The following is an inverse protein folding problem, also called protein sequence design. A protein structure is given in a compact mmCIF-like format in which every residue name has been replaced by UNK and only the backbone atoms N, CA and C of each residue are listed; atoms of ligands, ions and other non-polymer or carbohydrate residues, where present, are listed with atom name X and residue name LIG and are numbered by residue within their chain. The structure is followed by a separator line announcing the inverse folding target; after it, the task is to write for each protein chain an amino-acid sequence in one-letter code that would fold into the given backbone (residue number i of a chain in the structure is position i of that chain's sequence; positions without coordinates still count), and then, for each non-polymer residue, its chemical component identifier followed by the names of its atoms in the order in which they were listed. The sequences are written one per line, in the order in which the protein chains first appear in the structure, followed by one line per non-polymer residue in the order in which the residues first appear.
data_IF_317203687109
#
_entry.id   IF_317203687109
#
_cell.length_a   1.000
_cell.length_b   1.000
_cell.length_c   1.000
_cell.angle_alpha   90.00
_cell.angle_beta   90.00
_cell.angle_gamma   90.00
#
_symmetry.space_group_name_H-M   'P 1'
#
loop_
_entity.id
_entity.type
_entity.pdbx_description
1 polymer ?
#
# COMPACT_ATOMS: atom_id res chain seq x y z
N UNK A 1 11.03 -8.63 -2.39
CA UNK A 1 11.19 -9.17 -4.02
C UNK A 1 12.57 -9.26 -4.09
N UNK A 2 12.83 -9.89 -4.96
CA UNK A 2 14.37 -10.48 -5.36
C UNK A 2 14.67 -10.36 -7.36
N UNK A 3 14.65 -9.64 -7.79
CA UNK A 3 15.25 -9.14 -9.11
C UNK A 3 13.92 -9.84 -10.22
N UNK A 4 12.65 -8.79 -9.45
CA UNK A 4 11.51 -9.11 -10.23
C UNK A 4 11.63 -8.00 -11.49
N UNK A 5 11.19 -8.94 -12.54
CA UNK A 5 11.26 -8.03 -13.98
C UNK A 5 9.63 -8.50 -13.51
N UNK A 6 9.13 -7.41 -14.67
CA UNK A 6 7.87 -7.10 -15.19
C UNK A 6 7.81 -6.27 -16.57
N UNK A 7 7.19 -7.80 -17.64
CA UNK A 7 7.17 -7.06 -19.30
C UNK A 7 5.86 -7.45 -19.75
N UNK A 8 4.84 -6.22 -19.91
CA UNK A 8 3.57 -6.42 -20.84
C UNK A 8 4.02 -6.57 -22.15
N UNK A 9 3.01 -7.35 -22.66
CA UNK A 9 3.40 -7.24 -24.62
C UNK A 9 1.96 -7.16 -24.76
N UNK A 10 2.12 -5.76 -25.98
CA UNK A 10 0.94 -5.00 -26.51
C UNK A 10 1.16 -5.28 -27.88
N UNK A 11 0.23 -6.49 -28.24
CA UNK A 11 0.97 -7.22 -30.11
C UNK A 11 2.14 -7.21 -29.88
N UNK A 12 2.94 -6.51 -30.57
CA UNK A 12 4.12 -6.63 -30.57
C UNK A 12 5.03 -6.18 -30.33
N UNK A 13 4.53 -4.90 -29.37
CA UNK A 13 5.32 -4.16 -28.51
C UNK A 13 5.57 -5.01 -27.16
N UNK A 14 6.95 -4.60 -26.52
CA UNK A 14 7.11 -5.08 -25.18
C UNK A 14 7.17 -4.05 -24.55
N UNK A 15 6.63 -4.00 -23.55
CA UNK A 15 7.05 -2.93 -22.30
C UNK A 15 7.18 -3.51 -21.17
N UNK A 16 8.68 -3.06 -20.82
CA UNK A 16 9.74 -3.55 -19.47
C UNK A 16 9.41 -2.61 -18.33
N UNK A 17 7.97 -2.56 -17.56
CA UNK A 17 7.78 -1.82 -16.52
C UNK A 17 8.43 -1.76 -15.26
N UNK A 18 9.20 -3.14 -15.14
CA UNK A 18 10.04 -3.72 -14.02
C UNK A 18 11.66 -4.42 -14.72
N UNK A 19 12.32 -3.85 -14.38
CA UNK A 19 13.75 -4.24 -14.84
C UNK A 19 14.54 -4.88 -14.06
N UNK A 20 14.54 -5.80 -12.85
CA UNK A 20 15.17 -6.51 -12.24
C UNK A 20 14.84 -5.90 -10.61
N UNK A 21 13.75 -5.07 -10.18
CA UNK A 21 13.33 -4.73 -8.94
C UNK A 21 13.67 -5.79 -7.51
N UNK A 22 14.48 -5.31 -6.37
CA UNK A 22 14.65 -6.10 -5.54
C UNK A 22 14.36 -5.33 -4.17
N UNK A 23 13.68 -5.54 -3.45
CA UNK A 23 12.38 -4.22 -2.51
C UNK A 23 12.70 -5.30 -1.59
N UNK A 24 13.29 -5.49 -0.01
CA UNK A 24 12.71 -5.72 1.09
C UNK A 24 11.39 -4.71 1.77
N UNK A 25 10.93 -5.23 2.51
CA UNK A 25 9.55 -4.18 3.08
C UNK A 25 9.75 -5.30 4.60
N UNK A 26 9.87 -4.60 5.74
CA UNK A 26 10.05 -5.05 7.29
C UNK A 26 9.11 -5.07 7.55
N UNK A 27 8.17 -6.01 8.89
CA UNK A 27 7.53 -5.63 9.18
C UNK A 27 7.11 -4.43 9.79
N UNK A 28 6.30 -3.65 10.29
CA UNK A 28 6.37 -1.87 10.93
C UNK A 28 7.02 -1.29 9.99
N UNK A 29 7.76 -1.18 8.89
CA UNK A 29 7.67 -0.45 7.76
C UNK A 29 6.76 0.78 7.84
N UNK A 30 7.42 2.10 7.77
CA UNK A 30 6.64 3.17 6.71
C UNK A 30 7.56 3.39 5.89
N UNK A 31 6.87 2.81 4.40
CA UNK A 31 7.80 3.16 3.15
C UNK A 31 7.20 4.20 2.21
N UNK A 32 8.06 5.26 1.54
CA UNK A 32 7.24 5.55 0.42
C UNK A 32 8.03 5.00 -0.97
N UNK A 33 7.21 4.80 -2.19
CA UNK A 33 7.75 4.68 -3.45
C UNK A 33 7.37 5.87 -3.72
N UNK A 34 8.13 6.71 -4.58
CA UNK A 34 8.28 7.54 -5.46
C UNK A 34 8.55 7.48 -6.61
N UNK A 35 8.31 8.06 -7.35
CA UNK A 35 9.02 8.17 -9.15
C UNK A 35 7.97 9.23 -10.35
N UNK A 36 8.39 9.58 -10.97
CA UNK A 36 7.71 10.04 -12.30
C UNK A 36 6.55 8.95 -12.88
N UNK A 37 5.66 9.79 -13.61
CA UNK A 37 4.49 9.03 -14.59
C UNK A 37 5.18 8.39 -15.25
N UNK A 38 4.96 6.72 -15.10
CA UNK A 38 5.36 5.91 -16.21
C UNK A 38 7.03 5.37 -15.53
N UNK A 39 7.31 5.88 -14.37
CA UNK A 39 8.35 5.35 -13.85
C UNK A 39 8.55 3.47 -13.55
N UNK A 40 7.29 2.91 -13.81
CA UNK A 40 6.75 1.44 -12.93
C UNK A 40 6.20 1.49 -11.48
N UNK A 41 5.77 2.37 -10.57
CA UNK A 41 4.86 2.17 -9.59
C UNK A 41 3.89 1.80 -9.35
N UNK A 42 2.87 1.94 -10.18
CA UNK A 42 1.58 1.11 -10.34
C UNK A 42 1.41 -0.05 -10.79
N UNK A 43 3.15 -0.58 -11.32
CA UNK A 43 3.16 -2.09 -11.47
C UNK A 43 4.24 -2.12 -10.35
N UNK A 44 4.89 -2.01 -9.62
CA UNK A 44 5.40 -2.47 -8.38
C UNK A 44 4.42 -2.53 -7.33
N UNK A 45 3.13 -1.60 -7.23
CA UNK A 45 1.98 -1.48 -6.39
C UNK A 45 1.15 -2.99 -6.34
N UNK A 46 0.74 -2.71 -7.82
CA UNK A 46 -0.06 -4.40 -8.61
C UNK A 46 0.79 -5.54 -8.08
N UNK A 47 2.35 -5.41 -8.29
CA UNK A 47 3.08 -6.81 -7.59
C UNK A 47 3.19 -7.04 -6.11
N UNK A 48 3.15 -6.55 -5.67
CA UNK A 48 3.27 -5.94 -3.65
C UNK A 48 2.04 -6.34 -3.21
N UNK A 49 0.83 -5.99 -4.27
CA UNK A 49 -0.88 -6.02 -3.56
C UNK A 49 -1.37 -7.25 -4.11
N UNK A 50 -0.43 -8.37 -5.16
CA UNK A 50 -0.93 -9.51 -5.36
C UNK A 50 -2.13 -9.34 -6.47
N UNK A 51 -2.26 -8.17 -6.93
CA UNK A 51 -2.82 -7.70 -8.10
C UNK A 51 -2.66 -8.46 -9.71
N UNK A 52 -0.59 -8.28 -9.79
CA UNK A 52 -0.24 -8.98 -11.14
C UNK A 52 0.71 -9.66 -10.24
N UNK A 53 1.02 -10.43 -11.43
CA UNK A 53 2.14 -11.69 -10.77
C UNK A 53 3.76 -11.07 -11.75
N UNK A 54 4.79 -10.92 -11.21
CA UNK A 54 6.05 -10.71 -11.89
C UNK A 54 6.39 -12.05 -13.39
N UNK A 55 6.80 -11.24 -13.89
CA UNK A 55 6.96 -11.99 -15.68
C UNK A 55 8.22 -12.69 -14.93
N UNK A 56 9.80 -12.27 -14.29
CA UNK A 56 10.48 -13.45 -13.67
C UNK A 56 10.86 -12.50 -12.58
N UNK A 57 11.77 -13.49 -11.47
CA UNK A 57 12.24 -12.92 -10.44
C UNK A 57 11.46 -13.55 -9.34
N UNK A 58 11.41 -13.01 -8.18
CA UNK A 58 10.90 -13.59 -6.75
C UNK A 58 10.05 -12.53 -5.86
N UNK A 59 9.23 -13.10 -5.56
CA UNK A 59 8.19 -12.16 -4.90
C UNK A 59 7.75 -13.32 -3.18
N UNK A 60 8.14 -13.12 -2.58
CA UNK A 60 7.56 -13.68 -1.00
C UNK A 60 6.95 -12.26 -0.24
N UNK A 61 5.81 -12.44 0.05
CA UNK A 61 5.08 -12.45 0.95
C UNK A 61 4.87 -12.99 2.23
N UNK A 62 4.67 -12.01 3.55
CA UNK A 62 5.15 -13.05 4.55
C UNK A 62 5.70 -14.88 4.73
N UNK A 63 7.19 -14.45 4.21
CA UNK A 63 7.18 -15.78 3.87
C UNK A 63 7.30 -16.72 2.29
N UNK A 64 6.05 -16.53 2.28
CA UNK A 64 5.31 -17.62 1.16
C UNK A 64 5.56 -16.63 -0.29
N UNK A 65 6.34 -17.52 -1.37
CA UNK A 65 6.33 -17.35 -2.83
C UNK A 65 4.82 -17.35 -3.51
N UNK A 66 4.42 -16.26 -4.12
CA UNK A 66 3.16 -16.01 -4.53
C UNK A 66 2.96 -16.72 -6.29
N UNK A 67 4.25 -17.07 -7.25
CA UNK A 67 4.49 -17.35 -8.14
C UNK A 67 3.95 -18.42 -8.82
N UNK A 68 3.23 -19.10 -7.23
CA UNK A 68 2.73 -20.79 -7.41
C UNK A 68 1.71 -20.51 -6.99
N UNK A 69 1.04 -19.21 -6.93
CA UNK A 69 -0.47 -19.53 -6.21
C UNK A 69 -1.41 -19.69 -7.47
N UNK A 70 -2.63 -20.19 -7.32
CA UNK A 70 -3.94 -20.32 -7.70
C UNK A 70 -4.49 -18.77 -8.14
N UNK A 71 -5.59 -18.61 -8.66
CA UNK A 71 -6.21 -16.93 -8.55
C UNK A 71 -6.56 -17.05 -6.94
N UNK A 72 -7.33 -18.16 -7.04
CA UNK A 72 -8.37 -18.44 -5.23
C UNK A 72 -7.49 -17.95 -4.06
N UNK A 73 -6.14 -18.66 -4.33
CA UNK A 73 -5.30 -18.25 -3.70
C UNK A 73 -4.61 -16.95 -3.44
N UNK A 74 -4.54 -16.51 -4.49
CA UNK A 74 -4.14 -15.18 -4.51
C UNK A 74 -5.53 -14.44 -4.16
N UNK A 75 -6.68 -14.64 -4.51
CA UNK A 75 -7.71 -13.84 -3.97
C UNK A 75 -7.64 -13.90 -2.05
N UNK A 76 -7.23 -15.00 -1.82
CA UNK A 76 -7.34 -14.91 -0.29
C UNK A 76 -6.50 -14.32 0.21
N UNK A 77 -5.30 -14.36 -0.16
CA UNK A 77 -3.88 -13.28 0.11
C UNK A 77 -3.87 -12.25 -0.04
N UNK A 78 -5.06 -11.60 -1.12
CA UNK A 78 -5.40 -9.99 -1.02
C UNK A 78 -6.41 -9.75 0.37
N UNK A 79 -7.20 -10.24 0.34
CA UNK A 79 -8.59 -10.58 1.46
C UNK A 79 -7.90 -10.30 2.79
N UNK A 80 -6.52 -10.99 2.88
CA UNK A 80 -6.34 -11.24 4.66
C UNK A 80 -5.38 -10.74 4.52
N UNK A 81 -4.40 -10.20 3.97
CA UNK A 81 -2.47 -10.19 4.41
C UNK A 81 -2.45 -8.57 3.27
N UNK A 82 -3.43 -8.16 2.84
CA UNK A 82 -3.19 -6.69 2.17
C UNK A 82 -4.45 -5.59 2.52
N UNK A 83 -4.37 -4.70 2.70
CA UNK A 83 -5.34 -3.10 2.84
C UNK A 83 -5.25 -2.69 1.63
N UNK A 84 -5.94 -2.16 1.11
CA UNK A 84 -6.07 -1.28 -0.27
C UNK A 84 -6.29 0.24 0.09
N UNK A 85 -5.78 0.92 -0.06
CA UNK A 85 -6.34 2.37 0.02
C UNK A 85 -6.08 3.14 -1.43
N UNK A 86 -6.89 3.68 -2.04
CA UNK A 86 -6.91 4.28 -2.97
C UNK A 86 -7.08 5.58 -3.46
N UNK A 87 -6.43 6.49 -4.14
CA UNK A 87 -6.61 7.78 -4.60
C UNK A 87 -8.41 8.21 -4.63
N UNK A 88 -9.32 7.54 -5.50
CA UNK A 88 -10.17 7.29 -5.75
C UNK A 88 -11.37 6.86 -4.59
N UNK A 89 -10.99 6.73 -3.24
CA UNK A 89 -11.43 5.82 -1.94
C UNK A 89 -12.11 5.30 -2.46
N UNK A 90 -12.77 4.57 -3.76
CA UNK A 90 -13.61 3.53 -4.26
C UNK A 90 -14.42 2.70 -3.23
N UNK A 91 -15.56 3.75 -2.71
CA UNK A 91 -16.42 3.40 -1.69
C UNK A 91 -17.67 3.00 -2.24
N UNK A 92 -18.67 2.15 -1.59
CA UNK A 92 -20.27 1.83 -2.58
C UNK A 92 -20.90 2.75 -2.49
N UNK A 93 -21.26 3.84 -3.25
CA UNK A 93 -21.85 4.75 -3.08
C UNK A 93 -23.01 4.71 -2.10
N UNK A 94 -23.93 3.83 -2.45
CA UNK A 94 -25.30 3.45 -1.78
C UNK A 94 -25.29 2.66 -0.49
N UNK A 95 -23.55 2.23 0.27
CA UNK A 95 -23.86 2.05 0.99
C UNK A 95 -23.40 2.86 2.55
N UNK A 96 -23.62 2.88 3.91
CA UNK A 96 -23.16 3.30 4.48
C UNK A 96 -21.68 3.09 4.69
N UNK A 97 -21.02 3.82 5.57
CA UNK A 97 -19.72 4.00 6.24
C UNK A 97 -19.17 3.17 6.80
N UNK A 98 -20.08 1.94 7.86
CA UNK A 98 -19.77 0.72 8.32
C UNK A 98 -19.91 -0.40 7.56
N UNK A 99 -20.88 -0.32 6.23
CA UNK A 99 -21.11 -1.51 5.19
C UNK A 99 -20.26 -1.50 4.51
N UNK A 100 -19.44 -0.15 4.11
CA UNK A 100 -17.78 -0.48 3.26
C UNK A 100 -17.28 -1.23 4.15
N UNK A 101 -17.03 -0.17 5.43
CA UNK A 101 -15.98 -1.62 5.88
C UNK A 101 -16.21 -2.82 6.37
N UNK A 102 -17.37 -2.78 5.94
CA UNK A 102 -17.44 -3.94 6.77
C UNK A 102 -17.18 -5.16 5.47
N UNK A 103 -17.62 -4.74 4.15
CA UNK A 103 -16.67 -5.92 3.14
C UNK A 103 -15.93 -6.47 2.79
N UNK A 104 -14.83 -6.94 3.22
CA UNK A 104 -13.74 -7.57 3.56
C UNK A 104 -13.88 -8.40 3.77
N UNK A 105 -14.66 -8.41 5.28
CA UNK A 105 -14.71 -9.12 6.21
C UNK A 105 -15.96 -10.45 5.99
N UNK A 106 -16.88 -9.53 4.73
CA UNK A 106 -17.57 -10.23 4.28
C UNK A 106 -17.27 -11.56 3.63
N UNK A 107 -16.03 -11.13 2.52
CA UNK A 107 -15.69 -12.05 1.77
C UNK A 107 -14.32 -12.96 2.37
N UNK A 108 -14.10 -12.67 3.72
CA UNK A 108 -13.45 -13.63 4.52
C UNK A 108 -14.70 -14.32 5.27
N UNK A 109 -15.38 -14.37 5.13
CA UNK A 109 -16.65 -14.97 5.34
C UNK A 109 -16.77 -15.45 7.58
N UNK A 110 -16.43 -13.96 7.61
CA UNK A 110 -16.96 -13.75 8.94
C UNK A 110 -18.00 -13.49 9.39
N UNK A 111 -18.92 -13.72 10.74
CA UNK A 111 -20.05 -13.91 11.29
C UNK A 111 -19.99 -12.55 11.48
N UNK A 112 -21.86 -11.88 10.85
CA UNK A 112 -22.28 -10.25 11.15
C UNK A 112 -21.93 -9.84 12.27
N UNK A 113 -22.25 -10.59 13.47
CA UNK A 113 -21.77 -10.02 14.71
C UNK A 113 -20.42 -9.33 14.67
N UNK A 114 -19.29 -10.38 14.55
CA UNK A 114 -17.97 -9.82 14.76
C UNK A 114 -16.95 -8.84 13.70
N UNK A 115 -18.27 -9.04 12.72
CA UNK A 115 -17.68 -8.32 11.38
C UNK A 115 -17.96 -6.85 12.05
N UNK A 116 -19.38 -6.56 12.40
CA UNK A 116 -19.45 -5.26 12.89
C UNK A 116 -18.67 -4.49 13.98
N UNK A 117 -18.49 -5.22 14.72
CA UNK A 117 -17.68 -4.98 16.17
C UNK A 117 -16.23 -4.27 15.41
N UNK A 118 -15.87 -5.11 14.88
CA UNK A 118 -14.85 -4.99 13.97
C UNK A 118 -14.64 -3.38 12.96
N UNK A 119 -15.91 -3.44 12.27
CA UNK A 119 -15.89 -2.11 11.61
C UNK A 119 -16.23 -1.40 12.39
N UNK A 120 -16.75 -1.14 13.41
CA UNK A 120 -17.21 -0.29 14.51
C UNK A 120 -15.56 0.23 14.85
N UNK A 121 -15.08 -0.74 15.84
CA UNK A 121 -13.31 -0.29 16.12
C UNK A 121 -12.85 0.83 14.60
N UNK A 122 -12.66 -0.13 13.45
CA UNK A 122 -12.05 0.54 12.72
C UNK A 122 -12.35 1.71 12.27
N UNK A 123 -13.38 2.29 12.38
CA UNK A 123 -14.39 3.35 11.94
C UNK A 123 -13.84 4.60 13.13
N UNK A 124 -13.97 4.14 14.00
CA UNK A 124 -13.82 4.56 15.60
C UNK A 124 -11.80 5.17 15.62
N UNK A 125 -10.99 4.26 15.14
CA UNK A 125 -9.54 4.33 15.02
C UNK A 125 -9.32 5.39 14.15
N UNK A 126 -9.78 5.66 12.82
CA UNK A 126 -9.97 6.93 11.96
C UNK A 126 -10.83 8.19 11.86
N UNK A 127 -11.45 8.14 13.60
CA UNK A 127 -11.92 9.06 14.27
C UNK A 127 -13.01 9.52 12.84
N UNK A 128 -13.88 8.45 13.18
CA UNK A 128 -15.51 7.97 12.35
C UNK A 128 -16.56 7.58 12.85
N UNK A 129 -16.36 7.66 14.43
CA UNK A 129 -17.47 6.80 15.24
C UNK A 129 -18.46 7.46 14.84
N UNK A 130 -18.86 9.05 14.82
CA UNK A 130 -20.45 9.63 14.57
C UNK A 130 -21.10 9.38 13.58
N UNK A 131 -20.34 8.77 11.95
CA UNK A 131 -20.51 8.79 10.89
C UNK A 131 -20.54 7.68 10.24
N UNK A 132 -20.64 6.23 11.23
CA UNK A 132 -20.84 4.49 10.72
C UNK A 132 -22.27 4.72 9.87
N UNK A 133 -23.52 5.30 10.12
CA UNK A 133 -24.19 5.29 9.23
C UNK A 133 -24.53 6.19 8.17
N UNK A 134 -23.41 7.31 7.82
CA UNK A 134 -23.42 7.88 6.46
C UNK A 134 -23.00 7.41 5.49
N UNK A 135 -23.68 8.16 4.06
CA UNK A 135 -23.48 7.35 2.92
C UNK A 135 -22.22 8.42 2.48
N UNK A 136 -21.32 7.67 1.35
CA UNK A 136 -20.21 8.56 0.91
C UNK A 136 -20.68 9.94 0.36
N UNK A 137 -21.74 10.25 -0.46
CA UNK A 137 -22.37 11.88 -0.37
C UNK A 137 -22.63 12.01 0.28
N UNK A 138 -22.59 12.09 1.69
CA UNK A 138 -22.77 13.11 3.25
C UNK A 138 -21.58 13.34 3.65
N UNK A 139 -20.22 12.73 3.03
CA UNK A 139 -19.24 12.73 3.72
C UNK A 139 -18.50 13.63 3.00
N UNK A 140 -17.16 14.39 3.37
CA UNK A 140 -16.06 15.04 2.78
C UNK A 140 -15.45 13.78 2.47
N UNK A 141 -14.46 15.09 0.98
CA UNK A 141 -13.00 13.55 0.61
C UNK A 141 -12.06 13.02 1.52
N UNK A 142 -12.07 13.69 2.76
CA UNK A 142 -10.94 13.58 3.25
C UNK A 142 -11.93 12.30 4.54
N UNK A 143 -12.97 12.43 4.85
CA UNK A 143 -13.89 11.56 5.73
C UNK A 143 -13.89 10.07 4.74
N UNK A 144 -14.12 10.25 3.58
CA UNK A 144 -14.30 8.84 2.37
C UNK A 144 -12.99 8.78 2.88
N UNK A 145 -11.57 9.11 2.36
CA UNK A 145 -10.64 8.68 2.63
C UNK A 145 -10.69 7.78 3.92
N UNK A 146 -10.49 8.36 4.85
CA UNK A 146 -10.75 7.70 6.47
C UNK A 146 -11.68 6.35 6.42
N UNK A 147 -12.74 6.43 5.71
CA UNK A 147 -13.57 5.01 5.82
C UNK A 147 -12.72 4.24 4.80
N UNK A 148 -11.92 4.53 3.62
CA UNK A 148 -11.39 3.82 2.91
C UNK A 148 -10.01 2.74 3.85
N UNK A 149 -9.34 3.85 4.42
CA UNK A 149 -8.54 3.43 5.40
C UNK A 149 -9.18 2.42 6.47
N UNK A 150 -10.29 2.80 6.67
CA UNK A 150 -11.03 1.95 8.21
C UNK A 150 -11.53 0.80 7.44
N UNK A 151 -11.62 0.32 6.31
CA UNK A 151 -11.78 -0.45 5.11
C UNK A 151 -10.87 -1.45 5.28
N UNK A 152 -9.84 -0.77 4.44
CA UNK A 152 -8.36 -1.66 4.27
C UNK A 152 -7.55 -2.05 6.05
N UNK A 153 -7.98 -1.91 6.60
CA UNK A 153 -7.17 -2.25 8.36
C UNK A 153 -8.45 -3.25 8.79
N UNK A 154 -9.68 -3.64 8.90
CA UNK A 154 -10.66 -4.00 9.19
C UNK A 154 -10.67 -5.48 9.43
N UNK A 155 -9.88 -6.29 8.00
CA UNK A 155 -8.91 -7.56 8.65
C UNK A 155 -8.15 -7.77 8.85
N UNK A 156 -7.39 -6.81 10.11
CA UNK A 156 -5.80 -6.91 10.31
C UNK A 156 -5.00 -7.12 9.27
N UNK A 157 -4.68 -6.66 8.29
CA UNK A 157 -3.62 -6.83 6.90
C UNK A 157 -2.19 -7.33 7.45
N UNK A 158 -1.25 -7.33 6.72
CA UNK A 158 0.60 -7.42 7.03
C UNK A 158 0.46 -6.32 6.32
N UNK A 159 -0.21 -6.00 5.94
CA UNK A 159 0.37 -4.76 4.80
C UNK A 159 -0.73 -3.68 4.38
N UNK A 160 -0.80 -2.67 4.52
CA UNK A 160 -1.44 -1.26 3.58
C UNK A 160 -0.55 -0.76 2.63
N UNK A 161 -1.71 -1.13 1.70
CA UNK A 161 -1.02 -0.16 0.26
C UNK A 161 -1.72 0.75 0.20
N UNK A 162 -1.24 1.77 -0.09
CA UNK A 162 -1.73 3.16 -0.27
C UNK A 162 -1.47 4.12 -1.77
N UNK A 163 -2.64 3.94 -2.32
CA UNK A 163 -1.93 4.26 -3.98
C UNK A 163 -2.65 5.54 -3.56
N UNK A 164 -1.43 6.97 -4.31
CA UNK A 164 -2.02 8.45 -4.20
C UNK A 164 -3.39 8.69 -3.23
N UNK A 165 -2.51 8.28 -1.87
CA UNK A 165 -3.91 8.66 -0.70
C UNK A 165 -4.43 9.93 -0.81
N UNK A 166 -3.77 10.93 -1.21
CA UNK A 166 -4.05 12.01 -0.44
C UNK A 166 -4.43 13.32 -1.74
N UNK A 167 -4.12 12.53 -3.55
CA UNK A 167 -4.05 13.17 -4.62
C UNK A 167 -5.69 13.77 -4.97
N UNK A 168 -6.17 13.99 -4.15
CA UNK A 168 -7.64 14.30 -4.44
C UNK A 168 -8.57 14.68 -3.21
N UNK A 169 -7.54 15.62 -2.27
CA UNK A 169 -7.78 16.29 -0.99
C UNK A 169 -7.08 17.43 -1.13
N UNK A 170 -7.99 18.25 -0.36
CA UNK A 170 -7.05 19.73 0.23
C UNK A 170 -6.14 19.27 1.23
N UNK A 171 -5.31 20.40 1.84
CA UNK A 171 -3.68 20.28 2.54
C UNK A 171 -4.35 19.94 4.00
N UNK A 172 -5.62 20.08 4.29
CA UNK A 172 -5.84 19.64 5.60
C UNK A 172 -6.11 18.61 6.20
N UNK A 173 -7.52 18.16 4.71
CA UNK A 173 -7.51 16.48 5.08
C UNK A 173 -6.62 15.63 4.52
N UNK A 174 -5.21 16.22 3.57
CA UNK A 174 -4.49 15.39 3.37
C UNK A 174 -3.12 14.99 4.84
N UNK A 175 -2.98 16.04 5.81
CA UNK A 175 -2.86 16.20 6.90
C UNK A 175 -3.11 15.22 8.19
N UNK A 176 -4.39 15.07 8.12
CA UNK A 176 -5.78 14.22 8.61
C UNK A 176 -5.13 12.67 8.68
N UNK A 177 -5.33 12.71 7.03
CA UNK A 177 -5.01 11.17 6.47
C UNK A 177 -3.70 10.68 6.59
N UNK A 178 -2.88 11.35 6.60
CA UNK A 178 -1.10 11.09 6.85
C UNK A 178 -1.26 10.38 8.52
N UNK A 179 -1.71 11.32 9.24
CA UNK A 179 -1.73 11.55 10.81
C UNK A 179 -2.02 10.22 10.91
N UNK A 180 -3.36 9.71 10.52
CA UNK A 180 -4.05 8.35 10.24
C UNK A 180 -2.47 6.90 10.37
N UNK A 181 -2.20 7.35 8.92
CA UNK A 181 -1.06 6.52 8.73
C UNK A 181 0.15 6.03 10.12
N UNK A 182 0.73 7.67 10.03
CA UNK A 182 1.67 7.67 11.05
C UNK A 182 0.99 6.69 12.31
N UNK A 183 0.13 6.98 13.14
CA UNK A 183 -0.44 6.28 14.28
C UNK A 183 -0.74 4.92 13.76
N UNK A 184 -1.37 4.44 12.70
CA UNK A 184 -1.45 2.82 12.51
C UNK A 184 0.25 2.27 12.32
N UNK A 185 1.49 3.14 11.99
CA UNK A 185 2.47 2.48 11.74
C UNK A 185 3.37 2.97 12.82
N UNK A 186 2.83 3.88 13.70
CA UNK A 186 3.35 3.63 15.58
C UNK A 186 2.95 2.38 16.25
N UNK A 187 1.36 2.13 16.01
CA UNK A 187 1.19 0.57 16.32
C UNK A 187 1.34 -0.87 15.98
N UNK A 188 2.72 -0.13 15.01
CA UNK A 188 3.03 -1.65 14.57
C UNK A 188 3.01 -2.03 13.05
N UNK A 189 1.95 -1.60 11.94
CA UNK A 189 1.83 -1.45 11.10
C UNK A 189 2.61 -1.46 10.11
N UNK A 190 2.47 -2.40 9.11
CA UNK A 190 3.34 -1.71 7.73
C UNK A 190 2.64 -0.82 6.89
N UNK A 191 3.18 0.05 6.58
CA UNK A 191 2.64 0.97 5.35
C UNK A 191 3.75 1.25 4.47
N UNK A 192 3.14 0.81 2.87
CA UNK A 192 4.03 1.36 1.88
C UNK A 192 2.52 2.16 1.17
N UNK A 193 3.42 3.50 0.92
CA UNK A 193 2.90 4.39 0.46
C UNK A 193 3.63 4.64 -1.07
N UNK A 194 2.44 4.85 -1.90
CA UNK A 194 2.81 5.44 -3.43
C UNK A 194 2.61 6.61 -3.62
N UNK A 195 3.18 7.53 -4.18
CA UNK A 195 3.07 8.94 -4.39
C UNK A 195 4.32 9.88 -4.89
N UNK A 196 4.08 10.80 -6.04
CA UNK A 196 5.15 11.69 -6.53
C UNK A 196 5.15 12.94 -5.43
N UNK A 197 4.23 13.17 -4.70
CA UNK A 197 4.64 14.86 -3.44
C UNK A 197 5.71 14.37 -2.30
N UNK A 198 6.71 15.27 -2.05
CA UNK A 198 8.21 15.09 -1.40
C UNK A 198 7.21 15.29 -0.05
N UNK A 199 6.51 16.05 0.19
CA UNK A 199 5.45 16.45 1.63
C UNK A 199 4.88 15.57 1.85
N UNK A 200 3.90 14.47 1.03
CA UNK A 200 3.54 12.75 1.63
C UNK A 200 4.68 12.37 1.87
N UNK A 201 5.78 12.07 1.08
CA UNK A 201 6.71 11.04 1.11
C UNK A 201 7.54 11.24 2.74
N UNK A 202 7.69 12.37 2.88
CA UNK A 202 8.25 13.36 4.13
C UNK A 202 7.16 12.53 5.24
N UNK A 203 6.51 12.01 5.01
CA UNK A 203 5.67 11.37 6.78
C UNK A 203 6.23 9.67 6.73
N UNK A 204 7.47 8.72 5.81
CA UNK A 204 7.61 7.64 5.58
C UNK A 204 8.54 7.63 6.56
N UNK A 205 9.01 6.63 7.13
CA UNK A 205 10.47 6.39 7.56
C UNK A 205 11.70 6.13 6.35
N UNK A 206 11.24 5.69 5.53
CA UNK A 206 12.05 5.19 4.11
C UNK A 206 11.56 5.65 3.08
N UNK A 207 12.30 5.95 2.19
CA UNK A 207 11.66 6.66 0.68
C UNK A 207 12.83 5.97 0.01
N UNK A 208 12.09 5.05 -1.09
CA UNK A 208 12.22 4.41 -2.33
C UNK A 208 11.68 4.59 -3.27
N UNK A 209 13.28 5.65 -4.33
CA UNK A 209 12.62 6.00 -5.61
C UNK A 209 12.91 5.12 -6.58
N UNK A 210 11.52 5.54 -7.70
CA UNK A 210 11.56 4.37 -8.58
C UNK A 210 12.21 5.53 -10.17
N UNK A 211 12.54 5.06 -11.21
CA UNK A 211 12.87 5.02 -12.32
C UNK A 211 13.16 4.18 -13.33
N UNK A 212 12.55 4.17 -14.73
CA UNK A 212 12.43 3.53 -15.78
C UNK A 212 12.43 1.49 -14.99
N UNK A 213 11.72 1.69 -14.33
CA UNK A 213 11.49 -0.03 -13.82
C UNK A 213 12.23 0.23 -12.66
N UNK A 214 13.56 1.04 -12.76
CA UNK A 214 14.88 0.58 -11.70
C UNK A 214 14.64 1.42 -10.26
N UNK A 215 14.83 0.66 -9.44
CA UNK A 215 15.13 1.62 -7.78
C UNK A 215 16.53 2.00 -7.75
N UNK A 216 16.06 3.30 -8.14
CA UNK A 216 17.93 4.65 -8.43
C UNK A 216 18.25 4.78 -6.79
N UNK A 217 17.26 4.94 -5.80
CA UNK A 217 17.64 5.48 -4.24
C UNK A 217 16.87 4.91 -3.46
N UNK A 218 17.38 4.55 -2.36
CA UNK A 218 16.54 3.67 -1.31
C UNK A 218 17.11 4.06 0.26
N UNK A 219 16.59 5.08 0.76
CA UNK A 219 17.08 5.62 1.91
C UNK A 219 15.94 5.87 3.15
N UNK A 220 16.38 5.43 4.16
CA UNK A 220 15.99 6.09 5.48
C UNK A 220 15.84 7.39 5.65
N UNK A 221 14.99 7.66 6.25
CA UNK A 221 14.83 9.38 6.92
C UNK A 221 14.74 9.41 8.24
N UNK A 222 15.27 8.39 9.27
CA UNK A 222 15.07 8.44 10.47
C UNK A 222 15.74 7.19 10.72
N UNK A 223 16.64 7.31 11.82
CA UNK A 223 17.53 6.33 12.34
C UNK A 223 16.45 5.47 13.11
N UNK A 224 17.05 3.90 13.01
CA UNK A 224 16.14 2.81 13.01
C UNK A 224 17.18 2.61 14.30
N UNK A 225 16.24 2.19 15.25
CA UNK A 225 17.70 1.27 16.52
C UNK A 225 17.17 -0.14 16.04
N UNK A 226 18.05 -0.42 15.92
CA UNK A 226 17.98 -2.25 15.01
C UNK A 226 19.10 -2.17 14.05
N UNK A 227 19.67 -3.14 14.04
CA UNK A 227 20.44 -4.40 12.54
C UNK A 227 20.01 -3.49 11.30
N UNK A 228 20.82 -3.26 10.31
CA UNK A 228 20.14 -3.10 8.78
C UNK A 228 19.47 -4.30 8.22
N UNK A 229 18.09 -4.61 7.73
CA UNK A 229 18.00 -5.94 6.86
C UNK A 229 18.91 -6.00 5.88
N UNK A 230 19.09 -8.13 6.13
CA UNK A 230 20.25 -8.75 5.32
C UNK A 230 20.00 -7.96 3.84
N UNK A 231 19.46 -7.17 3.20
CA UNK A 231 20.03 -6.57 2.00
C UNK A 231 21.12 -5.72 1.67
N UNK A 232 21.89 -6.04 1.38
CA UNK A 232 23.18 -5.26 0.41
C UNK A 232 22.92 -5.10 -0.78
N UNK A 233 21.80 -4.27 -1.19
CA UNK A 233 21.91 -3.46 -3.03
C UNK A 233 23.08 -3.45 -2.97
N UNK A 234 24.48 -3.69 -4.04
CA UNK A 234 25.48 -3.09 -4.50
C UNK A 234 25.44 -1.67 -4.41
N UNK A 235 26.21 -1.15 -4.09
CA UNK A 235 26.59 0.23 -3.83
C UNK A 235 27.48 0.60 -5.09
N UNK A 236 26.52 1.76 -6.30
CA UNK A 236 26.81 1.48 -7.57
C UNK A 236 28.20 2.63 -7.04
N UNK A 237 29.59 2.62 -6.89
CA UNK A 237 30.74 3.46 -7.30
C UNK A 237 30.31 4.17 -7.97
N UNK A 238 30.33 5.48 -7.08
CA UNK A 238 30.71 6.52 -8.52
C UNK A 238 32.26 6.66 -8.59
N UNK A 239 32.47 6.82 -9.76
CA UNK A 239 33.82 6.07 -10.65
C UNK A 239 34.00 8.19 -10.73
N UNK A 240 34.71 8.51 -9.42
CA UNK A 240 35.82 9.69 -9.70
C UNK A 240 36.27 9.97 -10.94
N UNK A 241 36.07 11.29 -11.35
CA UNK A 241 36.88 11.61 -12.50
C UNK A 241 38.23 12.28 -12.02
N UNK A 242 39.23 12.08 -12.88
CA UNK A 242 40.24 12.45 -12.88
C UNK A 242 40.59 13.04 -14.20
#
# INVERSE_FOLDING_TARGET
MRRVVKTYTLGQIEVHALRGVSLGIDRGDFVAIMGASGSGKSTLMNIIGCLDLPTSGRYLLDGVDVRGMTEDELADVRNRKIGFVFQSFNLIPRTTALANVELPMVYAGMNKKRRRERAELALERVGLADRMDHLPSELSGGQQQRVAVARAIATNPAIILADEPTGNLDSTATREVMEVFSRLNAEGRTVVLITHEDEVAANAKRIVRLRDGEIVDDHRTSPVDGPPPHYRGRTVATRGAS
#
